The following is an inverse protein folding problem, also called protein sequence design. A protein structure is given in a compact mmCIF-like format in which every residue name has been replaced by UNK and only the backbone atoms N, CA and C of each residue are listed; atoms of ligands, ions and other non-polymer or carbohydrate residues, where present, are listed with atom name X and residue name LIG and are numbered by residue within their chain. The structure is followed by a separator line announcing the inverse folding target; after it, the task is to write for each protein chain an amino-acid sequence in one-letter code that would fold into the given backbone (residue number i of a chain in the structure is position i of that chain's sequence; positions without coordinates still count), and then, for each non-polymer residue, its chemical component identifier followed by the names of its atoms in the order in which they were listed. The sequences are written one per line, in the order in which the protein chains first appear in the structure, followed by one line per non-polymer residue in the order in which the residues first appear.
data_IF_511745378701
#
_entry.id   IF_511745378701
#
_cell.length_a   1.000
_cell.length_b   1.000
_cell.length_c   1.000
_cell.angle_alpha   90.00
_cell.angle_beta   90.00
_cell.angle_gamma   90.00
#
_symmetry.space_group_name_H-M   'P 1'
#
loop_
_entity.id
_entity.type
_entity.pdbx_description
1 polymer ?
#
# COMPACT_ATOMS: atom_id res chain seq x y z
N UNK A 1 7.66 0.27 11.71
CA UNK A 1 7.18 1.74 12.13
C UNK A 1 6.16 0.85 13.61
N UNK A 2 6.31 1.53 14.80
CA UNK A 2 5.56 1.18 15.86
C UNK A 2 3.80 1.56 15.71
N UNK A 3 3.31 1.21 16.55
CA UNK A 3 2.44 1.80 16.97
C UNK A 3 1.97 1.56 18.26
N UNK A 4 2.34 3.17 19.05
CA UNK A 4 2.01 4.27 19.78
C UNK A 4 0.96 4.90 20.42
N UNK A 5 -0.22 4.09 21.28
CA UNK A 5 0.13 2.94 21.49
C UNK A 5 -0.31 1.83 21.03
N UNK A 6 -0.16 0.77 21.24
CA UNK A 6 0.19 -0.81 20.58
C UNK A 6 -1.72 -0.70 20.28
N UNK A 7 -2.10 -1.21 18.99
CA UNK A 7 -3.53 -1.37 18.55
C UNK A 7 -4.68 -2.11 19.15
N UNK A 8 -5.70 -1.50 19.44
CA UNK A 8 -6.88 -2.25 20.21
C UNK A 8 -7.78 -3.20 19.12
N UNK A 9 -8.21 -4.32 19.52
CA UNK A 9 -8.81 -4.89 18.97
C UNK A 9 -10.45 -4.63 18.83
N UNK A 10 -11.16 -5.05 18.00
CA UNK A 10 -12.49 -5.11 17.73
C UNK A 10 -13.18 -6.76 16.85
N UNK A 11 -14.07 -6.96 16.78
CA UNK A 11 -14.88 -7.60 15.99
C UNK A 11 -15.64 -6.58 14.79
N UNK A 12 -15.57 -6.77 13.50
CA UNK A 12 -15.97 -6.15 12.55
C UNK A 12 -17.58 -6.68 12.19
N UNK A 13 -18.68 -5.84 12.46
CA UNK A 13 -20.27 -5.99 12.24
C UNK A 13 -20.15 -5.43 10.55
N UNK A 14 -19.78 -4.64 10.06
CA UNK A 14 -19.97 -4.07 8.56
C UNK A 14 -19.47 -2.94 8.30
N UNK A 15 -18.33 -2.60 6.70
CA UNK A 15 -17.61 -1.82 6.76
C UNK A 15 -19.09 -1.47 5.59
N UNK A 16 -19.62 0.25 5.65
CA UNK A 16 -20.47 0.87 5.00
C UNK A 16 -19.75 2.26 4.46
N UNK A 17 -20.56 2.96 3.30
CA UNK A 17 -20.41 4.43 2.92
C UNK A 17 -18.93 4.64 2.61
N UNK A 18 -18.37 2.96 2.31
CA UNK A 18 -16.93 3.27 1.95
C UNK A 18 -15.63 3.89 2.99
N UNK A 19 -16.37 4.36 4.17
CA UNK A 19 -14.95 5.10 4.76
C UNK A 19 -15.69 4.62 6.62
N UNK A 20 -16.42 4.57 6.70
CA UNK A 20 -17.45 3.43 7.98
C UNK A 20 -16.96 2.44 8.03
N UNK A 21 -17.00 1.63 9.48
CA UNK A 21 -16.82 0.68 10.38
C UNK A 21 -17.77 0.31 11.10
N UNK A 22 -18.83 -0.53 11.27
CA UNK A 22 -19.29 -0.56 12.81
C UNK A 22 -18.42 -2.03 12.95
N UNK A 23 -18.50 -2.24 14.52
CA UNK A 23 -17.61 -3.03 15.02
C UNK A 23 -18.21 -3.05 16.62
N UNK A 24 -17.94 -4.52 16.89
CA UNK A 24 -17.77 -4.95 18.53
C UNK A 24 -16.70 -4.98 19.04
N UNK A 25 -16.54 -4.35 20.61
CA UNK A 25 -15.07 -4.27 21.18
C UNK A 25 -14.91 -5.73 22.39
N UNK A 26 -13.72 -5.91 22.41
CA UNK A 26 -14.48 -7.11 23.30
C UNK A 26 -14.58 -7.03 25.02
N UNK A 27 -15.47 -5.97 25.42
CA UNK A 27 -16.84 -5.91 26.33
C UNK A 27 -17.69 -5.31 25.60
N UNK A 28 -18.00 -5.96 24.77
CA UNK A 28 -19.51 -6.28 24.04
C UNK A 28 -20.04 -4.27 23.37
N UNK A 29 -19.12 -3.68 23.69
CA UNK A 29 -19.64 -2.13 22.85
C UNK A 29 -19.60 -2.18 21.55
N UNK A 30 -21.03 -1.49 20.96
CA UNK A 30 -21.24 -1.47 19.55
C UNK A 30 -19.85 0.06 19.51
N UNK A 31 -19.06 0.01 18.36
CA UNK A 31 -18.72 1.76 18.00
C UNK A 31 -18.69 1.51 16.91
N UNK A 32 -18.32 2.86 16.37
CA UNK A 32 -17.97 3.14 14.67
C UNK A 32 -16.61 3.45 14.72
N UNK A 33 -15.70 2.67 13.46
CA UNK A 33 -14.55 3.11 13.63
C UNK A 33 -14.58 4.06 11.81
N UNK A 34 -13.28 5.10 11.82
CA UNK A 34 -13.24 5.19 10.20
C UNK A 34 -12.57 4.43 9.49
N UNK A 35 -13.09 4.46 8.41
CA UNK A 35 -12.01 3.08 7.50
C UNK A 35 -11.15 4.50 6.55
N UNK A 36 -10.15 4.55 6.49
CA UNK A 36 -9.27 4.89 5.78
C UNK A 36 -8.71 4.71 4.22
N UNK A 37 -9.35 3.54 3.54
CA UNK A 37 -9.38 2.75 2.32
C UNK A 37 -10.97 3.20 1.67
N UNK A 38 -10.24 3.40 0.81
CA UNK A 38 -11.72 3.93 -0.76
C UNK A 38 -11.99 3.20 -1.29
N UNK A 39 -10.96 1.91 -1.82
CA UNK A 39 -10.99 1.01 -2.68
C UNK A 39 -12.42 -0.35 -1.96
N UNK A 40 -12.53 -1.30 -2.55
CA UNK A 40 -13.59 -2.64 -2.79
C UNK A 40 -12.91 -3.14 -1.78
N UNK A 41 -12.03 -3.22 -0.92
CA UNK A 41 -11.22 -4.06 -0.14
C UNK A 41 -12.14 -5.67 -0.09
N UNK A 42 -11.86 -5.78 -0.71
CA UNK A 42 -12.04 -7.31 -1.46
C UNK A 42 -11.03 -8.14 -0.89
N UNK A 43 -11.66 -8.93 0.09
CA UNK A 43 -11.47 -10.24 1.06
C UNK A 43 -11.24 -9.68 2.21
N UNK A 44 -11.17 -8.24 2.64
CA UNK A 44 -10.32 -7.36 3.74
C UNK A 44 -11.76 -6.98 4.82
N UNK A 45 -12.66 -7.44 4.87
CA UNK A 45 -13.74 -6.48 5.24
C UNK A 45 -15.11 -7.87 5.36
N UNK A 46 -14.18 -9.21 5.80
CA UNK A 46 -15.27 -9.51 5.91
C UNK A 46 -16.41 -9.56 7.51
N UNK A 47 -17.76 -9.18 7.93
CA UNK A 47 -18.50 -9.37 9.16
C UNK A 47 -17.93 -10.70 9.49
N UNK A 48 -17.69 -10.62 11.12
CA UNK A 48 -16.76 -11.50 12.11
C UNK A 48 -15.30 -11.37 11.96
N UNK A 49 -14.40 -10.60 10.61
CA UNK A 49 -13.60 -10.88 11.35
C UNK A 49 -12.66 -9.53 12.19
N UNK A 50 -11.43 -9.89 12.91
CA UNK A 50 -11.13 -8.96 14.19
C UNK A 50 -10.64 -8.25 13.08
N UNK A 51 -10.79 -6.80 13.65
CA UNK A 51 -10.23 -5.30 13.16
C UNK A 51 -9.15 -4.70 13.91
N UNK A 52 -7.97 -4.41 13.63
CA UNK A 52 -6.98 -3.35 14.74
C UNK A 52 -7.18 -2.05 14.29
N UNK A 53 -7.55 -0.93 15.49
CA UNK A 53 -7.85 0.68 15.46
C UNK A 53 -6.67 0.71 16.22
N UNK A 54 -6.59 2.25 15.45
CA UNK A 54 -5.32 3.06 16.04
C UNK A 54 -6.57 3.92 16.62
N UNK A 55 -6.06 5.40 17.74
CA UNK A 55 -7.29 5.78 18.54
C UNK A 55 -6.12 7.19 18.59
N UNK A 56 -6.77 8.35 17.86
CA UNK A 56 -6.66 9.79 17.80
C UNK A 56 -6.79 10.57 19.10
N UNK A 57 -5.94 11.03 19.69
CA UNK A 57 -5.71 12.21 20.66
C UNK A 57 -6.84 13.34 20.15
N UNK A 58 -7.02 13.46 19.25
CA UNK A 58 -7.24 14.91 18.34
C UNK A 58 -8.99 15.23 19.29
N UNK A 59 -8.99 16.22 19.61
CA UNK A 59 -10.91 16.73 20.55
C UNK A 59 -11.67 16.50 19.14
N UNK A 60 -11.61 17.33 17.54
CA UNK A 60 -11.94 17.50 16.91
C UNK A 60 -12.62 16.33 15.60
N UNK A 61 -12.02 15.28 16.00
CA UNK A 61 -12.53 14.26 15.18
C UNK A 61 -13.76 13.84 15.65
N UNK A 62 -14.80 13.25 14.68
CA UNK A 62 -16.20 12.77 15.12
C UNK A 62 -15.48 10.81 15.55
N UNK A 63 -14.82 11.00 14.59
CA UNK A 63 -14.38 9.40 15.08
C UNK A 63 -13.15 9.51 15.54
N UNK A 64 -12.67 8.93 16.74
CA UNK A 64 -11.78 9.15 16.81
C UNK A 64 -10.37 7.94 16.63
N UNK A 65 -11.71 6.79 16.79
CA UNK A 65 -10.46 5.38 16.02
C UNK A 65 -10.45 5.33 14.46
N UNK A 66 -9.54 4.84 14.04
CA UNK A 66 -9.53 4.68 12.68
C UNK A 66 -8.78 2.94 12.28
N UNK A 67 -9.99 2.25 11.79
CA UNK A 67 -9.44 1.09 11.54
C UNK A 67 -7.78 0.79 9.97
N UNK A 68 -6.97 0.20 11.24
CA UNK A 68 -5.12 -0.27 10.90
C UNK A 68 -5.38 -1.36 10.15
N UNK A 69 -6.08 -2.71 10.51
CA UNK A 69 -5.64 -3.65 10.43
C UNK A 69 -6.39 -4.90 10.30
N UNK A 70 -6.80 -5.96 9.61
CA UNK A 70 -7.59 -6.97 9.26
C UNK A 70 -7.00 -7.86 9.69
N UNK A 71 -7.45 -9.06 10.67
CA UNK A 71 -6.96 -10.70 10.95
C UNK A 71 -8.42 -11.36 10.69
N UNK A 72 -8.60 -12.02 9.15
CA UNK A 72 -9.25 -12.71 8.46
C UNK A 72 -9.29 -13.66 9.79
N UNK A 73 -10.49 -14.51 9.34
CA UNK A 73 -10.72 -15.60 9.84
C UNK A 73 -9.87 -16.76 10.01
N UNK A 74 -8.91 -16.60 8.96
CA UNK A 74 -8.29 -17.72 8.56
C UNK A 74 -6.34 -17.65 9.29
N UNK A 75 -6.73 -16.24 10.20
CA UNK A 75 -5.74 -15.54 11.18
C UNK A 75 -4.67 -15.03 10.00
N UNK A 76 -4.88 -14.46 8.80
CA UNK A 76 -4.42 -13.36 8.08
C UNK A 76 -4.32 -12.44 8.36
N UNK A 77 -2.95 -11.46 8.08
CA UNK A 77 -3.25 -9.97 8.84
C UNK A 77 -3.44 -9.07 7.53
N UNK A 78 -3.80 -8.82 7.08
CA UNK A 78 -4.26 -7.08 6.19
C UNK A 78 -3.86 -5.89 6.97
N UNK A 79 -3.02 -4.80 6.59
CA UNK A 79 -3.08 -3.63 6.66
C UNK A 79 -4.29 -2.88 5.88
N UNK A 80 -5.21 -2.75 6.06
CA UNK A 80 -6.20 -1.87 4.87
C UNK A 80 -6.05 -0.39 4.98
N UNK A 81 -5.27 0.26 6.02
CA UNK A 81 -5.20 1.45 5.78
C UNK A 81 -3.61 2.53 4.98
N UNK A 82 -4.50 2.15 3.77
CA UNK A 82 -3.44 2.46 2.55
C UNK A 82 -2.64 3.74 2.90
N UNK A 83 -3.02 4.14 3.51
CA UNK A 83 -2.01 5.39 3.63
C UNK A 83 -0.38 4.98 4.38
N UNK A 84 -0.71 3.80 5.43
CA UNK A 84 0.56 3.35 5.83
C UNK A 84 1.44 2.40 4.71
N UNK A 85 1.27 2.42 3.42
CA UNK A 85 2.51 2.20 2.37
C UNK A 85 3.41 3.20 2.36
N UNK A 86 3.32 4.56 2.17
CA UNK A 86 4.26 5.51 2.03
C UNK A 86 4.84 5.97 3.37
N UNK A 87 4.27 5.69 4.49
CA UNK A 87 5.26 5.25 6.17
C UNK A 87 5.77 4.15 5.55
N UNK A 88 5.75 3.15 5.64
CA UNK A 88 6.04 1.82 5.54
C UNK A 88 7.51 1.79 4.44
N UNK A 89 7.45 1.98 3.35
CA UNK A 89 8.07 2.69 2.52
C UNK A 89 9.17 3.63 2.54
N UNK A 90 8.81 4.74 2.83
CA UNK A 90 9.93 5.84 3.43
C UNK A 90 10.86 5.63 4.80
N UNK A 91 10.15 4.72 5.83
CA UNK A 91 11.41 3.73 6.94
C UNK A 91 12.51 3.19 6.23
N UNK A 92 11.64 2.21 5.36
CA UNK A 92 12.43 1.44 4.30
C UNK A 92 13.67 1.98 3.71
N UNK A 93 13.31 2.98 2.76
CA UNK A 93 14.03 3.39 2.04
C UNK A 93 14.89 4.53 3.01
N UNK A 94 14.87 4.58 4.40
CA UNK A 94 15.69 5.87 5.06
C UNK A 94 16.96 4.98 5.68
N UNK A 95 15.66 3.53 6.27
CA UNK A 95 16.66 2.85 7.62
C UNK A 95 17.35 1.74 6.86
N UNK A 96 17.09 1.03 5.59
CA UNK A 96 17.27 -0.30 5.36
C UNK A 96 17.19 -0.66 3.92
N UNK A 97 17.24 0.16 2.97
CA UNK A 97 17.20 0.44 1.35
C UNK A 97 17.91 -0.85 1.24
N UNK A 98 16.85 -1.80 0.13
CA UNK A 98 16.83 -2.80 -0.56
C UNK A 98 18.37 -2.02 -1.63
N UNK A 99 19.19 -3.29 -2.05
CA UNK A 99 20.50 -3.18 -2.47
C UNK A 99 20.12 -2.01 -3.80
N UNK A 100 19.59 -2.57 -4.74
CA UNK A 100 18.97 -1.75 -5.61
C UNK A 100 18.51 -0.28 -5.86
N UNK A 101 18.15 -0.04 -4.58
CA UNK A 101 17.23 1.64 -4.60
C UNK A 101 18.99 1.99 -3.04
N UNK A 102 19.79 1.53 -2.73
CA UNK A 102 21.13 2.24 -2.04
C UNK A 102 21.66 3.50 -2.06
N UNK A 103 22.44 3.66 -1.49
CA UNK A 103 23.26 4.51 -2.47
C UNK A 103 23.02 6.04 -3.24
N UNK A 104 21.76 6.29 -2.46
CA UNK A 104 21.00 7.61 -2.64
C UNK A 104 21.23 9.37 -1.29
N UNK A 105 21.88 10.20 -1.52
CA UNK A 105 21.98 11.49 -0.67
C UNK A 105 20.53 11.67 0.12
N UNK A 106 19.89 12.06 -0.68
CA UNK A 106 18.71 12.44 -0.10
C UNK A 106 17.59 11.74 -0.96
N UNK A 107 16.12 11.60 -0.01
CA UNK A 107 15.02 11.04 -0.29
C UNK A 107 14.11 12.45 -0.04
N UNK A 108 12.98 12.90 -0.89
CA UNK A 108 11.69 13.45 -0.76
C UNK A 108 10.27 12.68 -1.35
N UNK A 109 9.78 13.40 -0.72
CA UNK A 109 7.97 12.81 -0.71
C UNK A 109 7.24 13.53 -1.52
N UNK A 110 6.26 13.24 -2.33
CA UNK A 110 5.32 13.89 -2.86
C UNK A 110 5.95 15.00 -3.83
N UNK A 111 6.61 14.80 -4.69
CA UNK A 111 7.17 15.78 -5.44
C UNK A 111 6.45 15.69 -6.73
N UNK A 112 5.99 16.88 -7.03
CA UNK A 112 5.13 17.20 -8.53
C UNK A 112 5.95 16.69 -9.67
N UNK A 113 5.48 15.81 -10.58
CA UNK A 113 6.72 15.38 -11.62
C UNK A 113 5.46 15.58 -12.50
N UNK A 114 5.94 14.90 -13.86
CA UNK A 114 5.13 14.61 -15.21
C UNK A 114 4.41 15.77 -15.62
N UNK A 115 3.85 15.47 -16.92
CA UNK A 115 2.68 16.46 -17.37
C UNK A 115 1.65 16.74 -17.50
N UNK A 116 1.00 15.51 -16.40
CA UNK A 116 -0.61 15.65 -16.10
C UNK A 116 -0.87 15.95 -14.85
N UNK A 117 0.35 16.92 -14.20
CA UNK A 117 0.11 17.49 -12.85
C UNK A 117 0.23 16.15 -11.56
N UNK A 118 1.09 15.19 -12.01
CA UNK A 118 1.22 14.41 -10.92
C UNK A 118 2.21 14.33 -9.43
N UNK A 119 2.35 14.00 -8.58
CA UNK A 119 2.94 13.66 -7.37
C UNK A 119 3.35 12.10 -7.54
N UNK A 120 5.09 12.10 -7.51
CA UNK A 120 5.86 10.99 -7.07
C UNK A 120 5.62 10.47 -5.77
N UNK A 121 5.56 9.56 -5.36
CA UNK A 121 5.33 9.08 -3.50
C UNK A 121 6.40 9.63 -3.04
N UNK A 122 7.81 9.07 -3.88
CA UNK A 122 9.11 9.66 -3.34
C UNK A 122 10.30 9.85 -4.59
N UNK A 123 11.19 10.45 -4.51
CA UNK A 123 12.34 10.71 -5.25
C UNK A 123 13.38 10.73 -4.43
N UNK A 124 14.42 9.79 -4.86
CA UNK A 124 15.79 9.59 -4.54
C UNK A 124 17.01 10.41 -5.23
N UNK A 125 17.79 11.19 -4.61
CA UNK A 125 19.03 12.35 -5.26
C UNK A 125 20.18 11.52 -4.64
N UNK A 126 21.14 11.80 -5.73
CA UNK A 126 22.50 11.31 -4.58
C UNK A 126 23.49 12.53 -6.08
N UNK A 127 25.10 12.75 -5.45
CA UNK A 127 25.80 13.51 -6.66
C UNK A 127 26.37 13.32 -7.86
N UNK A 128 26.03 11.32 -7.57
CA UNK A 128 26.73 10.89 -8.90
C UNK A 128 25.45 9.68 -9.75
N UNK A 129 24.38 10.20 -9.39
CA UNK A 129 23.61 9.49 -9.65
C UNK A 129 22.13 10.44 -10.41
N UNK A 130 21.53 9.72 -12.03
CA UNK A 130 20.29 10.08 -12.05
C UNK A 130 19.16 9.99 -11.00
N UNK A 131 17.79 10.52 -10.54
CA UNK A 131 17.09 10.78 -9.97
C UNK A 131 16.28 9.62 -10.35
N UNK A 132 15.78 9.04 -9.00
CA UNK A 132 14.92 8.00 -9.02
C UNK A 132 13.65 7.97 -8.25
N UNK A 133 12.99 8.02 -9.42
CA UNK A 133 11.09 8.28 -9.23
C UNK A 133 10.53 6.98 -8.41
N UNK A 134 10.01 6.54 -7.43
CA UNK A 134 9.50 5.93 -7.02
C UNK A 134 7.91 6.37 -6.63
N UNK A 135 7.32 5.18 -7.28
CA UNK A 135 5.27 5.19 -7.23
C UNK A 135 5.43 3.83 -6.14
N UNK A 136 4.71 3.94 -5.11
CA UNK A 136 4.36 3.50 -4.24
C UNK A 136 2.53 2.23 -4.61
N UNK A 137 2.25 1.54 -4.67
CA UNK A 137 1.08 0.70 -4.84
C UNK A 137 0.97 -0.09 -3.47
N UNK A 138 -0.46 -0.35 -2.84
CA UNK A 138 -0.33 -1.62 -2.08
C UNK A 138 -0.81 -2.52 -2.14
N UNK A 139 -0.90 -3.75 -2.22
CA UNK A 139 -1.38 -4.81 -2.51
C UNK A 139 -1.77 -5.55 -1.39
N UNK A 140 -3.37 -5.62 -1.73
CA UNK A 140 -4.14 -6.84 -0.46
C UNK A 140 -4.65 -7.15 -1.12
N UNK A 141 -5.30 -7.59 -2.44
CA UNK A 141 -5.95 -8.31 -3.06
C UNK A 141 -5.53 -9.67 -3.13
N UNK A 142 -5.99 -10.86 -2.27
CA UNK A 142 -5.09 -12.44 -2.35
C UNK A 142 -6.60 -12.85 -2.71
N UNK A 143 -6.10 -13.74 -4.40
CA UNK A 143 -6.74 -14.49 -5.26
C UNK A 143 -5.82 -15.81 -5.16
N UNK A 144 -6.16 -17.55 -5.58
CA UNK A 144 -5.47 -18.11 -5.70
C UNK A 144 -4.50 -18.00 -5.76
N UNK A 145 -3.55 -17.69 -4.41
CA UNK A 145 -2.63 -18.12 -3.54
C UNK A 145 -1.48 -16.80 -4.12
N UNK A 146 -2.06 -15.90 -4.58
CA UNK A 146 -1.33 -14.40 -5.69
C UNK A 146 -1.87 -13.59 -5.39
N UNK A 147 -0.90 -12.28 -4.84
CA UNK A 147 -1.11 -11.18 -4.34
C UNK A 147 -1.38 -10.46 -6.36
N UNK A 148 -2.85 -9.83 -5.80
CA UNK A 148 -3.15 -8.88 -7.35
C UNK A 148 -3.07 -7.05 -6.93
N UNK A 149 -2.87 -6.43 -8.10
CA UNK A 149 -3.25 -5.11 -7.74
C UNK A 149 -3.77 -4.66 -9.50
N UNK A 150 -4.84 -3.53 -9.95
CA UNK A 150 -5.41 -3.42 -8.40
C UNK A 150 -6.47 -4.37 -8.26
N UNK A 151 -7.64 -3.79 -7.16
CA UNK A 151 -8.83 -4.23 -6.97
C UNK A 151 -10.08 -3.76 -7.55
N UNK A 152 -9.81 -2.76 -8.56
CA UNK A 152 -10.70 -2.45 -8.96
C UNK A 152 -10.13 -1.45 -9.94
N UNK A 153 -10.68 -1.21 -11.27
CA UNK A 153 -10.36 -0.62 -12.57
C UNK A 153 -9.47 1.02 -11.94
N UNK A 154 -8.67 1.34 -12.51
CA UNK A 154 -7.73 2.17 -11.80
C UNK A 154 -6.95 3.40 -13.25
N UNK A 155 -7.88 4.12 -13.48
CA UNK A 155 -7.46 5.24 -14.26
C UNK A 155 -6.29 5.97 -13.75
N UNK A 156 -6.44 6.10 -12.43
CA UNK A 156 -5.30 6.59 -11.95
C UNK A 156 -3.89 6.16 -11.57
N UNK A 157 -4.35 4.72 -11.51
CA UNK A 157 -2.88 3.84 -11.33
C UNK A 157 -2.42 3.63 -13.27
N UNK A 158 -3.46 3.81 -14.17
CA UNK A 158 -3.02 3.69 -15.49
C UNK A 158 -2.30 4.78 -15.78
N UNK A 159 -2.93 5.65 -15.41
CA UNK A 159 -2.15 7.60 -15.68
C UNK A 159 -0.42 7.71 -15.32
N UNK A 160 -0.52 6.73 -13.98
CA UNK A 160 0.74 7.03 -12.78
C UNK A 160 2.28 6.03 -13.82
N UNK A 161 1.46 4.53 -14.67
CA UNK A 161 1.93 4.35 -15.03
C UNK A 161 2.96 4.84 -16.31
N UNK A 162 1.92 5.42 -17.15
CA UNK A 162 2.45 6.67 -18.37
C UNK A 162 3.22 6.98 -17.50
N UNK A 163 2.98 8.28 -16.84
CA UNK A 163 4.01 9.06 -16.13
C UNK A 163 5.08 8.61 -15.52
N UNK A 164 5.67 6.81 -15.29
CA UNK A 164 6.67 6.87 -15.04
C UNK A 164 7.33 6.09 -16.27
N UNK A 165 6.95 5.87 -17.21
CA UNK A 165 7.15 5.47 -18.83
C UNK A 165 8.00 7.16 -18.91
N UNK A 166 7.51 8.22 -18.77
CA UNK A 166 7.89 9.38 -19.33
C UNK A 166 9.30 9.72 -18.47
N UNK A 167 9.21 9.24 -17.31
CA UNK A 167 10.35 9.40 -16.49
C UNK A 167 11.59 8.96 -17.17
N UNK A 168 11.43 7.87 -17.73
CA UNK A 168 12.58 6.70 -18.02
C UNK A 168 12.75 6.93 -19.61
N UNK A 169 12.15 7.68 -19.84
CA UNK A 169 12.10 8.36 -21.62
C UNK A 169 12.99 9.53 -21.49
N UNK A 170 12.67 10.15 -20.36
CA UNK A 170 13.56 11.55 -20.26
C UNK A 170 15.29 11.03 -19.21
N UNK A 171 15.42 10.03 -19.07
CA UNK A 171 16.73 9.48 -18.56
C UNK A 171 16.88 9.46 -17.55
N UNK A 172 15.80 9.52 -16.89
CA UNK A 172 15.65 9.53 -15.49
C UNK A 172 15.47 8.05 -14.45
N UNK A 173 15.21 7.78 -13.32
CA UNK A 173 15.12 6.15 -13.20
C UNK A 173 13.79 6.15 -12.48
N UNK A 174 13.15 5.39 -12.74
CA UNK A 174 11.44 5.44 -12.73
C UNK A 174 11.13 3.60 -11.93
N UNK A 175 10.78 3.63 -10.41
CA UNK A 175 10.29 2.47 -10.27
C UNK A 175 9.42 2.43 -9.96
N UNK A 176 8.10 1.05 -9.78
CA UNK A 176 7.22 0.66 -9.40
C UNK A 176 6.75 -0.47 -8.39
N UNK A 177 6.95 0.86 -6.92
CA UNK A 177 7.29 -0.36 -5.51
C UNK A 177 5.74 -0.64 -5.23
N UNK A 178 5.63 -2.31 -5.20
CA UNK A 178 4.50 -3.11 -4.51
C UNK A 178 4.50 -3.33 -3.15
N UNK A 179 3.90 -2.33 -2.46
CA UNK A 179 3.95 -2.68 -0.90
C UNK A 179 2.66 -3.87 -0.41
N UNK A 180 3.35 -5.06 -0.19
CA UNK A 180 2.51 -5.56 -0.17
C UNK A 180 1.91 -6.16 1.34
N UNK A 181 0.78 -5.65 1.62
CA UNK A 181 0.37 -5.34 2.69
C UNK A 181 -0.64 -6.87 3.70
N UNK A 182 -0.25 -8.01 2.83
CA UNK A 182 -1.76 -9.29 3.46
C UNK A 182 -0.80 -10.34 3.50
N UNK A 183 -0.53 -10.80 4.86
CA UNK A 183 0.69 -11.73 5.37
C UNK A 183 0.45 -12.82 4.49
N UNK A 184 -0.73 -13.57 3.98
CA UNK A 184 -0.67 -14.69 2.92
C UNK A 184 0.11 -14.06 1.17
N UNK A 185 0.24 -13.46 1.21
CA UNK A 185 0.79 -12.77 -0.63
C UNK A 185 2.31 -13.37 -0.27
N UNK A 186 2.10 -13.83 -1.14
CA UNK A 186 3.91 -14.71 -1.54
C UNK A 186 4.62 -14.59 -2.92
N UNK A 187 3.60 -13.69 -3.93
CA UNK A 187 4.14 -13.38 -5.30
C UNK A 187 2.87 -11.86 -5.38
N UNK A 188 3.72 -11.08 -6.97
CA UNK A 188 2.04 -10.35 -6.80
C UNK A 188 2.31 -10.28 -8.47
N UNK A 189 0.89 -10.41 -8.55
CA UNK A 189 0.81 -10.45 -10.45
C UNK A 189 -0.09 -9.09 -10.56
N UNK A 190 -0.28 -8.13 -12.10
CA UNK A 190 -1.10 -7.53 -12.51
C UNK A 190 -2.67 -8.48 -12.17
N UNK A 191 -3.76 -7.55 -12.04
CA UNK A 191 -4.94 -8.10 -12.06
C UNK A 191 -5.50 -8.08 -13.36
N UNK A 192 -5.31 -8.57 -14.32
CA UNK A 192 -5.68 -8.46 -15.46
C UNK A 192 -7.26 -8.95 -15.95
N UNK A 193 -7.71 -9.83 -15.18
CA UNK A 193 -9.19 -10.07 -14.80
C UNK A 193 -10.11 -8.68 -14.58
N UNK A 194 -9.53 -7.75 -13.72
CA UNK A 194 -10.04 -6.46 -12.86
C UNK A 194 -9.94 -5.65 -14.40
N UNK A 195 -8.58 -5.24 -14.63
CA UNK A 195 -7.94 -4.07 -15.22
C UNK A 195 -7.18 -4.62 -16.03
N UNK A 196 -7.59 -4.95 -17.18
CA UNK A 196 -6.61 -5.30 -18.35
C UNK A 196 -5.60 -4.83 -19.12
N UNK A 197 -6.42 -3.24 -19.19
CA UNK A 197 -5.65 -1.94 -19.25
C UNK A 197 -4.38 -1.84 -18.37
N UNK A 198 -4.01 -1.80 -17.30
CA UNK A 198 -3.48 -1.98 -16.59
C UNK A 198 -2.56 -2.75 -16.02
N UNK A 199 -3.15 -4.13 -16.58
CA UNK A 199 -1.90 -4.90 -16.72
C UNK A 199 -1.16 -4.90 -17.80
N UNK A 200 -1.87 -4.43 -19.28
CA UNK A 200 -1.03 -3.76 -20.23
C UNK A 200 -0.14 -3.07 -20.26
N UNK A 201 -0.31 -2.21 -19.60
CA UNK A 201 1.00 -0.66 -19.40
C UNK A 201 1.65 -1.54 -18.42
N UNK A 202 1.55 -2.12 -17.31
CA UNK A 202 2.36 -2.61 -16.71
C UNK A 202 3.14 -3.13 -17.49
N UNK A 203 3.26 -4.13 -18.49
CA UNK A 203 4.36 -4.90 -19.33
C UNK A 203 4.83 -4.14 -20.30
N UNK A 204 4.53 -3.13 -20.90
CA UNK A 204 4.47 -1.64 -21.66
C UNK A 204 5.87 -0.70 -20.49
N UNK A 205 5.19 -0.57 -19.54
CA UNK A 205 6.06 0.33 -18.49
C UNK A 205 7.44 -1.13 -18.29
N UNK A 206 7.36 -1.98 -17.70
CA UNK A 206 9.15 -2.93 -17.72
C UNK A 206 9.91 -2.87 -18.78
N UNK A 207 8.70 -3.19 -19.96
CA UNK A 207 9.60 -3.25 -21.60
C UNK A 207 10.41 -1.63 -21.43
N UNK A 208 10.16 -0.67 -21.38
CA UNK A 208 10.51 0.28 -21.22
C UNK A 208 11.36 0.98 -20.18
N UNK A 209 11.65 0.04 -19.43
CA UNK A 209 12.86 0.39 -18.75
C UNK A 209 11.83 0.91 -16.75
N UNK A 210 11.41 0.85 -16.94
CA UNK A 210 10.52 1.08 -15.29
C UNK A 210 10.57 -0.21 -14.86
N UNK A 211 11.33 0.13 -13.50
CA UNK A 211 11.56 -1.21 -12.37
C UNK A 211 10.52 -1.80 -11.71
N UNK A 212 10.14 -2.85 -11.57
CA UNK A 212 8.77 -3.41 -10.68
C UNK A 212 9.37 -4.06 -9.84
N UNK A 213 9.22 -3.47 -8.68
CA UNK A 213 9.46 -4.35 -7.31
C UNK A 213 8.61 -4.48 -6.22
N UNK A 214 8.49 -5.79 -5.49
CA UNK A 214 7.40 -6.06 -4.91
C UNK A 214 8.16 -6.19 -3.87
N UNK A 215 7.82 -5.93 -1.95
CA UNK A 215 8.58 -6.53 -0.69
C UNK A 215 6.89 -6.25 -0.12
N UNK A 216 7.09 -7.60 0.88
CA UNK A 216 6.00 -8.09 1.86
C UNK A 216 6.41 -7.27 3.22
N UNK A 217 5.49 -6.57 4.08
CA UNK A 217 5.65 -6.54 5.20
C UNK A 217 5.00 -7.83 6.14
N UNK A 218 6.02 -7.67 7.59
CA UNK A 218 5.64 -8.20 8.48
C UNK A 218 4.47 -7.37 9.05
N UNK A 219 3.06 -7.65 9.71
CA UNK A 219 2.42 -7.21 10.11
C UNK A 219 1.66 -7.90 11.70
N UNK A 220 2.11 -6.50 12.58
CA UNK A 220 1.55 -7.33 13.97
C UNK A 220 0.58 -5.82 14.66
N UNK A 221 -0.52 -6.15 15.72
CA UNK A 221 -0.67 -5.46 16.43
C UNK A 221 -0.17 -3.99 16.93
N UNK A 222 1.25 -4.41 17.29
CA UNK A 222 2.45 -3.55 17.68
C UNK A 222 2.82 -2.75 17.00
N UNK A 223 3.77 -3.19 15.66
CA UNK A 223 4.50 -2.88 14.65
C UNK A 223 3.86 -3.59 12.89
N UNK A 224 4.47 -2.95 11.98
CA UNK A 224 4.66 -3.09 10.67
C UNK A 224 5.72 -2.87 10.07
N UNK A 225 6.57 -3.90 9.16
CA UNK A 225 7.69 -3.05 8.70
C UNK A 225 8.04 -4.23 7.43
N UNK A 226 8.63 -3.65 6.08
CA UNK A 226 9.10 -4.10 5.00
C UNK A 226 10.02 -4.96 5.39
N UNK A 227 10.11 -6.15 4.99
CA UNK A 227 10.99 -7.43 5.22
C UNK A 227 11.33 -7.93 3.90
N UNK A 228 10.37 -8.23 3.25
CA UNK A 228 10.88 -9.55 2.31
C UNK A 228 10.49 -9.21 1.03
N UNK A 229 11.33 -9.47 -0.09
CA UNK A 229 11.28 -8.98 -1.30
C UNK A 229 10.69 -10.24 -2.24
N UNK A 230 9.20 -10.08 -2.78
CA UNK A 230 8.86 -10.68 -3.63
C UNK A 230 8.63 -10.89 -4.68
N UNK A 231 8.49 -12.35 -5.62
CA UNK A 231 8.37 -11.84 -7.27
C UNK A 231 7.24 -11.40 -7.59
N UNK A 232 7.40 -10.64 -8.95
CA UNK A 232 6.51 -10.28 -9.80
C UNK A 232 6.64 -10.78 -10.99
N UNK A 233 5.02 -10.89 -11.76
CA UNK A 233 4.83 -11.79 -12.75
C UNK A 233 4.08 -11.29 -13.42
N UNK A 234 3.90 -10.32 -14.45
CA UNK A 234 3.38 -9.99 -15.73
C UNK A 234 3.18 -10.88 -16.58
#
# INVERSE_FOLDING_TARGET
MEFSPALQPATLIKRYKRFLADVVTPHGETMTLHCPNTGAMTGCATPGDTVWYSTSASPTRKYPHTWELTQTQKGEIICVNTLRANTLVKEMLTTSPPVELAGYDSLQAEVKYGEERSRIDFMLQASNKVNCYIEVKSVTLLEQDKGYFPDAVSLRGQKHLRELMNVVQQGERAVLLFAVLHSAINSVSPARHIDEKYARLLTEAQQCGVEIIAWKAELSAERMTLTTPLPVFL
#
